data_IF_074638810940
#
_entry.id   IF_074638810940
#
_cell.length_a   1.000
_cell.length_b   1.000
_cell.length_c   1.000
_cell.angle_alpha   90.00
_cell.angle_beta   90.00
_cell.angle_gamma   90.00
#
_symmetry.space_group_name_H-M   'P 1'
#
loop_
_entity.id
_entity.type
_entity.pdbx_description
1 polymer ?
#
# COMPACT_ATOMS: atom_id res chain seq x y z
N UNK A 1 -36.01 -11.66 -7.05
CA UNK A 1 -35.54 -10.43 -6.76
C UNK A 1 -34.09 -10.44 -6.49
N UNK A 2 -33.22 -10.42 -7.29
CA UNK A 2 -31.86 -10.73 -7.13
C UNK A 2 -30.79 -9.42 -6.81
N UNK A 3 -30.50 -9.73 -5.39
CA UNK A 3 -29.39 -8.16 -5.33
C UNK A 3 -28.15 -8.58 -6.21
N UNK A 4 -27.86 -7.81 -6.82
CA UNK A 4 -26.66 -7.49 -7.48
C UNK A 4 -26.15 -6.46 -6.38
N UNK A 5 -25.28 -7.41 -5.82
CA UNK A 5 -24.22 -5.89 -4.63
C UNK A 5 -22.78 -6.19 -5.57
N UNK A 6 -23.26 -4.74 -6.51
CA UNK A 6 -22.17 -4.40 -7.45
C UNK A 6 -21.49 -3.76 -6.10
N UNK A 7 -19.75 -4.10 -6.56
CA UNK A 7 -18.56 -3.48 -5.31
C UNK A 7 -18.81 -1.76 -5.44
N UNK A 8 -18.96 -1.67 -4.12
CA UNK A 8 -19.77 -0.10 -3.66
C UNK A 8 -19.23 0.80 -4.35
N UNK A 9 -17.99 0.63 -5.11
CA UNK A 9 -16.70 2.08 -5.24
C UNK A 9 -16.34 1.36 -7.15
N UNK A 10 -17.28 0.66 -7.72
CA UNK A 10 -17.35 0.17 -8.87
C UNK A 10 -18.92 0.76 -9.86
N UNK A 11 -18.82 2.32 -10.20
CA UNK A 11 -20.31 2.50 -10.98
C UNK A 11 -19.99 1.58 -11.88
N UNK A 12 -21.55 0.72 -12.34
CA UNK A 12 -22.00 -0.16 -13.30
C UNK A 12 -21.35 0.48 -14.69
N UNK A 13 -21.77 1.53 -14.92
CA UNK A 13 -21.46 2.21 -16.03
C UNK A 13 -20.66 2.72 -17.48
N UNK A 14 -19.31 2.52 -16.61
CA UNK A 14 -17.82 2.62 -17.36
C UNK A 14 -17.03 1.60 -17.73
N UNK A 15 -17.75 0.70 -17.62
CA UNK A 15 -17.22 -1.00 -17.75
C UNK A 15 -16.38 -1.57 -19.10
N UNK A 16 -17.03 -0.73 -20.06
CA UNK A 16 -16.29 -1.11 -21.57
C UNK A 16 -15.64 -0.15 -22.49
N UNK A 17 -14.63 0.44 -21.63
CA UNK A 17 -13.48 1.23 -22.28
C UNK A 17 -11.99 1.08 -21.28
N UNK A 18 -11.66 1.05 -20.16
CA UNK A 18 -10.64 0.63 -19.85
C UNK A 18 -10.29 -0.77 -18.92
N UNK A 19 -9.47 -1.24 -19.92
CA UNK A 19 -9.02 -2.48 -19.37
C UNK A 19 -7.61 -1.68 -18.33
N UNK A 20 -7.96 -1.67 -17.17
CA UNK A 20 -6.46 -0.87 -16.38
C UNK A 20 -5.62 -2.13 -16.13
N UNK A 21 -4.43 -1.88 -16.80
CA UNK A 21 -3.89 -3.50 -16.54
C UNK A 21 -2.99 -2.90 -15.20
N UNK A 22 -2.65 -4.28 -14.18
CA UNK A 22 -1.85 -4.17 -13.27
C UNK A 22 -0.17 -3.27 -13.75
N UNK A 23 -0.05 -2.07 -13.23
CA UNK A 23 1.67 -1.67 -13.28
C UNK A 23 1.14 -0.61 -13.98
N UNK A 24 -0.06 -0.41 -15.25
CA UNK A 24 -0.04 0.24 -16.32
C UNK A 24 -0.14 2.23 -15.98
N UNK A 25 -0.08 2.46 -14.46
CA UNK A 25 -0.03 3.61 -13.56
C UNK A 25 1.54 3.77 -13.48
N UNK A 26 2.25 3.61 -13.58
CA UNK A 26 4.41 3.40 -13.29
C UNK A 26 4.52 4.77 -14.55
N UNK A 27 3.63 4.09 -15.46
CA UNK A 27 3.96 4.69 -17.02
C UNK A 27 2.94 5.70 -17.52
N UNK A 28 2.47 5.92 -16.23
CA UNK A 28 1.21 7.18 -16.95
C UNK A 28 1.52 8.53 -16.86
N UNK A 29 1.33 9.29 -17.52
CA UNK A 29 1.71 10.69 -17.13
C UNK A 29 1.52 11.32 -15.98
N UNK A 30 0.74 11.21 -14.92
CA UNK A 30 0.17 11.61 -13.64
C UNK A 30 1.33 10.99 -12.37
N UNK A 31 1.85 9.79 -12.60
CA UNK A 31 2.78 9.27 -11.43
C UNK A 31 3.94 9.89 -10.66
N UNK A 32 4.40 10.60 -11.75
CA UNK A 32 5.49 11.41 -11.25
C UNK A 32 5.42 12.27 -10.78
N UNK A 33 4.28 13.07 -11.76
CA UNK A 33 3.64 14.44 -10.88
C UNK A 33 3.59 14.47 -9.24
N UNK A 34 2.61 13.44 -8.78
CA UNK A 34 1.94 13.48 -7.77
C UNK A 34 3.73 13.19 -6.75
N UNK A 35 4.40 12.45 -7.27
CA UNK A 35 5.60 11.96 -7.04
C UNK A 35 6.62 13.19 -6.53
N UNK A 36 6.41 13.80 -7.37
CA UNK A 36 7.20 15.27 -7.01
C UNK A 36 6.18 16.08 -5.92
N UNK A 37 4.75 16.18 -6.56
CA UNK A 37 4.18 16.92 -5.89
C UNK A 37 4.15 16.52 -4.11
N UNK A 38 3.94 15.56 -3.46
CA UNK A 38 4.53 14.94 -2.28
C UNK A 38 5.96 15.44 -1.93
N UNK A 39 6.75 15.26 -2.61
CA UNK A 39 8.40 16.02 -2.24
C UNK A 39 8.17 17.22 -2.22
N UNK A 40 7.51 18.09 -2.93
CA UNK A 40 7.39 19.49 -2.54
C UNK A 40 6.58 20.09 -1.26
N UNK A 41 5.21 19.39 -1.27
CA UNK A 41 4.65 19.49 -0.10
C UNK A 41 5.38 19.19 1.69
N UNK A 42 6.38 18.47 1.49
CA UNK A 42 7.20 17.44 2.37
C UNK A 42 8.24 18.61 2.52
N UNK A 43 8.80 19.15 1.77
CA UNK A 43 9.37 20.25 1.84
C UNK A 43 9.25 21.57 2.90
N UNK A 44 7.65 22.06 2.12
CA UNK A 44 7.42 22.59 2.46
C UNK A 44 6.83 22.85 3.86
N UNK A 45 6.38 21.36 4.34
CA UNK A 45 5.41 21.33 5.57
C UNK A 45 6.70 21.03 6.50
N UNK A 46 8.05 20.55 6.19
CA UNK A 46 9.35 20.64 7.41
C UNK A 46 9.84 21.68 7.20
N UNK A 47 9.82 22.41 6.56
CA UNK A 47 10.19 23.78 6.46
C UNK A 47 10.22 24.70 8.07
N UNK A 48 11.37 24.78 8.75
CA UNK A 48 12.57 25.11 7.82
C UNK A 48 13.59 24.17 7.72
N UNK A 49 13.38 22.48 7.62
CA UNK A 49 14.18 21.63 7.82
C UNK A 49 15.36 21.89 6.56
N UNK A 50 14.86 21.88 5.03
CA UNK A 50 15.40 22.19 4.08
C UNK A 50 16.76 23.13 4.08
N UNK A 51 16.60 24.28 4.64
CA UNK A 51 17.92 24.97 4.78
C UNK A 51 18.53 24.70 5.90
N UNK A 52 18.71 23.61 6.91
CA UNK A 52 20.14 23.25 7.78
C UNK A 52 20.41 21.32 7.65
N UNK A 53 19.65 20.92 6.01
CA UNK A 53 19.58 19.56 6.09
C UNK A 53 21.52 18.55 6.44
N UNK A 54 22.83 19.56 6.15
CA UNK A 54 23.64 18.92 6.67
C UNK A 54 23.90 19.13 8.25
N UNK A 55 23.42 20.25 8.79
CA UNK A 55 24.21 20.48 10.17
C UNK A 55 22.93 20.51 11.47
N UNK A 56 21.88 20.54 10.92
CA UNK A 56 20.30 20.77 11.96
C UNK A 56 19.71 19.55 12.30
N UNK A 57 20.02 19.82 13.08
CA UNK A 57 18.48 18.56 13.70
C UNK A 57 17.35 19.39 14.63
N UNK A 58 16.55 18.42 14.48
CA UNK A 58 14.91 19.10 15.26
C UNK A 58 15.15 19.51 16.60
N UNK A 59 16.02 18.50 17.68
CA UNK A 59 16.65 18.46 19.28
C UNK A 59 17.55 17.90 19.20
N UNK A 60 17.83 18.10 20.70
CA UNK A 60 19.28 17.72 21.14
C UNK A 60 19.27 16.27 21.69
N UNK A 61 17.85 15.58 21.87
CA UNK A 61 17.87 14.32 22.45
C UNK A 61 17.58 13.49 21.09
N UNK A 62 16.76 12.96 21.04
CA UNK A 62 16.74 11.61 20.40
C UNK A 62 16.53 11.73 18.66
N UNK A 63 17.04 13.29 18.00
CA UNK A 63 17.20 13.79 17.23
C UNK A 63 19.01 13.11 17.09
N UNK A 64 19.40 13.09 18.17
CA UNK A 64 21.14 13.22 17.80
C UNK A 64 21.25 11.61 17.68
N UNK A 65 21.04 10.52 18.37
CA UNK A 65 21.17 9.42 18.65
C UNK A 65 20.42 8.71 17.17
N UNK A 66 19.34 9.03 16.62
CA UNK A 66 19.13 8.36 15.14
C UNK A 66 20.41 8.20 14.21
N UNK A 67 20.35 9.58 13.97
CA UNK A 67 22.10 9.22 12.55
C UNK A 67 22.66 8.90 13.32
N UNK A 68 23.23 9.22 14.59
CA UNK A 68 24.75 8.50 15.14
C UNK A 68 24.64 6.81 14.86
N UNK A 69 22.92 6.73 15.15
CA UNK A 69 22.84 4.87 14.92
C UNK A 69 23.03 4.40 13.34
N UNK A 70 22.16 5.07 12.46
CA UNK A 70 22.99 4.86 11.07
C UNK A 70 24.03 5.32 10.32
N UNK A 71 25.30 5.78 10.98
CA UNK A 71 26.16 6.12 11.16
C UNK A 71 27.08 5.13 11.27
N UNK A 72 26.65 4.66 12.80
CA UNK A 72 27.28 3.42 13.00
C UNK A 72 27.25 2.24 11.87
N UNK A 73 25.75 1.84 11.73
CA UNK A 73 25.38 0.97 10.52
C UNK A 73 26.40 0.90 9.49
N UNK A 74 25.74 2.23 8.77
CA UNK A 74 26.92 2.72 7.89
C UNK A 74 28.11 1.57 7.56
N UNK A 75 28.82 2.55 8.81
CA UNK A 75 30.81 2.32 9.32
C UNK A 75 30.40 0.13 9.24
N UNK A 76 29.98 0.16 9.76
CA UNK A 76 29.75 -1.86 10.11
C UNK A 76 29.23 -2.32 8.97
N UNK A 77 28.70 -1.77 7.77
CA UNK A 77 28.29 -2.25 6.71
C UNK A 77 29.84 -2.48 6.20
N UNK A 78 30.72 -2.10 5.87
CA UNK A 78 32.22 -1.55 5.03
C UNK A 78 33.32 -2.38 5.91
N UNK A 79 33.27 -2.33 7.09
CA UNK A 79 34.11 -2.97 8.34
C UNK A 79 34.02 -4.42 8.69
N UNK A 80 32.57 -4.67 9.29
CA UNK A 80 32.41 -5.83 9.73
C UNK A 80 30.86 -6.14 9.75
N UNK A 81 30.27 -6.12 8.54
CA UNK A 81 28.86 -6.88 8.39
C UNK A 81 28.42 -7.93 9.03
N UNK A 82 29.60 -8.79 9.63
CA UNK A 82 28.75 -9.95 10.42
C UNK A 82 28.26 -9.21 11.94
N UNK A 83 28.63 -8.36 12.38
CA UNK A 83 28.53 -7.45 13.70
C UNK A 83 27.82 -6.17 12.97
N UNK A 84 26.67 -6.39 12.27
CA UNK A 84 26.06 -5.41 11.70
C UNK A 84 25.30 -4.42 12.98
N UNK A 85 24.77 -5.10 13.99
CA UNK A 85 23.97 -4.79 15.58
C UNK A 85 24.85 -4.39 16.26
N UNK A 86 26.29 -4.52 16.37
CA UNK A 86 27.45 -3.81 17.15
C UNK A 86 27.66 -2.56 17.34
N UNK A 87 27.46 -1.58 18.44
CA UNK A 87 28.20 -0.13 18.15
C UNK A 87 28.44 0.03 19.79
N UNK A 88 28.87 1.38 20.02
CA UNK A 88 29.46 1.10 21.07
C UNK A 88 28.77 1.82 22.47
N UNK A 89 27.25 1.54 21.68
CA UNK A 89 26.43 1.78 23.12
C UNK A 89 26.61 0.85 24.30
N UNK A 90 25.89 1.19 24.85
CA UNK A 90 25.56 -0.17 26.34
C UNK A 90 26.87 -0.76 26.37
N UNK A 91 27.91 -0.91 25.95
CA UNK A 91 29.25 -1.13 26.29
C UNK A 91 29.52 -2.13 27.87
N UNK A 92 29.83 -3.18 27.96
CA UNK A 92 30.13 -4.38 26.78
C UNK A 92 28.99 -5.26 26.67
N UNK A 93 27.92 -4.61 26.42
CA UNK A 93 26.96 -5.63 25.63
C UNK A 93 27.51 -5.54 24.08
N UNK A 94 27.25 -6.99 23.95
CA UNK A 94 26.99 -6.60 22.13
C UNK A 94 25.35 -7.22 22.00
N UNK A 95 25.20 -7.07 20.36
CA UNK A 95 24.55 -6.60 19.79
C UNK A 95 23.06 -5.23 19.95
N UNK A 96 24.09 -4.20 20.61
CA UNK A 96 23.82 -3.44 21.00
C UNK A 96 22.48 -2.53 20.48
N UNK A 97 22.27 -2.55 19.29
CA UNK A 97 21.54 -1.48 18.74
C UNK A 97 20.37 -2.46 18.74
N UNK A 98 19.89 -3.77 18.69
CA UNK A 98 18.78 -4.21 18.71
C UNK A 98 18.31 -4.15 20.04
N UNK A 99 18.88 -3.86 21.42
CA UNK A 99 18.36 -2.99 22.63
C UNK A 99 17.74 -1.62 22.30
N UNK A 100 17.30 -1.22 21.40
CA UNK A 100 16.86 0.00 21.42
C UNK A 100 16.08 0.37 20.12
N UNK A 101 15.36 1.20 19.42
CA UNK A 101 14.66 1.51 18.39
C UNK A 101 15.25 1.36 17.05
N UNK A 102 14.67 0.06 17.12
CA UNK A 102 15.44 -0.95 15.68
C UNK A 102 15.62 0.23 14.03
N UNK A 103 16.51 0.82 14.06
CA UNK A 103 16.49 2.14 12.91
C UNK A 103 17.26 1.05 11.39
N UNK A 104 17.60 0.17 11.49
CA UNK A 104 18.65 -0.95 10.92
C UNK A 104 18.00 -0.48 9.14
N UNK A 105 16.64 -0.93 8.91
CA UNK A 105 16.32 -0.55 7.71
C UNK A 105 16.73 0.66 6.91
N UNK A 106 16.31 1.85 7.56
CA UNK A 106 16.87 3.51 7.51
C UNK A 106 18.39 3.41 7.51
N UNK A 107 18.88 2.97 8.43
CA UNK A 107 20.83 2.86 8.07
C UNK A 107 21.22 2.11 6.54
N UNK A 108 20.64 0.92 6.66
CA UNK A 108 20.72 0.44 5.17
C UNK A 108 20.54 1.41 4.12
N UNK A 109 19.18 1.70 4.53
CA UNK A 109 18.85 2.86 2.70
C UNK A 109 19.66 3.64 2.61
N UNK A 110 20.11 4.78 3.96
CA UNK A 110 20.56 5.52 3.43
C UNK A 110 22.34 5.68 3.86
N UNK A 111 23.40 4.59 4.00
CA UNK A 111 24.29 4.01 4.10
C UNK A 111 24.58 4.89 2.59
N UNK A 112 24.36 4.89 1.44
CA UNK A 112 25.52 5.60 0.31
C UNK A 112 25.14 6.70 0.61
N UNK A 113 24.49 7.41 1.43
CA UNK A 113 24.69 8.73 1.58
C UNK A 113 25.77 9.37 2.81
N UNK A 114 25.77 8.29 3.62
CA UNK A 114 26.53 8.53 4.71
C UNK A 114 28.18 8.13 4.21
N UNK A 115 28.34 7.48 3.56
CA UNK A 115 29.39 7.09 2.62
C UNK A 115 30.22 7.98 1.69
N UNK A 116 28.72 8.33 0.70
CA UNK A 116 29.12 9.24 0.26
C UNK A 116 29.80 11.38 0.55
N UNK A 117 29.60 11.36 2.07
CA UNK A 117 28.96 12.51 1.99
C UNK A 117 29.52 12.24 3.28
N UNK A 118 30.09 11.53 4.52
CA UNK A 118 30.82 11.17 5.84
C UNK A 118 29.55 11.95 6.50
N UNK A 119 28.35 12.33 6.21
CA UNK A 119 27.48 13.20 6.79
C UNK A 119 26.45 12.32 7.69
N UNK A 120 26.03 11.59 8.62
CA UNK A 120 24.61 11.00 9.12
C UNK A 120 24.01 12.29 9.23
N UNK A 121 23.45 13.19 9.89
CA UNK A 121 23.13 14.34 9.97
C UNK A 121 22.00 14.50 8.59
N UNK A 122 22.78 14.82 7.49
CA UNK A 122 22.14 14.56 6.11
C UNK A 122 21.49 13.48 5.76
N UNK A 123 22.38 12.29 5.87
CA UNK A 123 21.33 11.17 5.91
C UNK A 123 19.87 10.92 6.62
N UNK A 124 20.03 11.39 8.21
CA UNK A 124 18.46 11.24 8.65
C UNK A 124 17.47 12.63 8.34
N UNK A 125 18.18 13.53 7.83
CA UNK A 125 17.29 14.74 7.33
C UNK A 125 16.91 14.29 6.03
N UNK A 126 17.31 13.56 5.38
CA UNK A 126 16.57 12.89 3.77
C UNK A 126 16.24 12.05 4.16
N UNK A 127 15.78 11.04 5.14
CA UNK A 127 14.88 10.49 5.95
C UNK A 127 13.78 10.93 6.23
N UNK A 128 13.79 11.83 6.60
CA UNK A 128 12.55 12.41 7.60
C UNK A 128 12.00 13.09 6.15
N UNK A 129 12.57 13.93 5.13
CA UNK A 129 11.77 14.29 4.48
C UNK A 129 10.89 12.70 3.39
N UNK A 130 12.01 12.04 2.87
CA UNK A 130 11.82 10.33 2.72
C UNK A 130 10.34 10.38 2.97
N UNK A 131 10.11 10.27 4.15
CA UNK A 131 9.04 9.58 5.20
C UNK A 131 7.59 10.16 4.98
N UNK A 132 7.61 11.53 5.13
CA UNK A 132 6.67 12.38 4.79
C UNK A 132 6.34 12.11 2.97
N UNK A 133 7.19 12.05 2.00
CA UNK A 133 6.73 12.13 0.64
C UNK A 133 6.24 10.99 0.21
N UNK A 134 7.26 9.68 0.28
CA UNK A 134 6.80 8.52 0.09
C UNK A 134 5.18 8.05 0.88
N UNK A 135 5.20 8.41 1.74
CA UNK A 135 3.93 7.85 2.73
C UNK A 135 2.68 8.72 1.96
N UNK A 136 2.98 9.80 1.67
CA UNK A 136 1.54 10.48 0.83
C UNK A 136 1.42 9.64 -0.77
N UNK A 137 2.53 9.62 -1.33
CA UNK A 137 2.51 8.62 -2.32
C UNK A 137 2.10 6.76 -2.34
N UNK A 138 2.75 6.40 -1.39
CA UNK A 138 1.96 5.46 -1.28
C UNK A 138 0.98 5.17 -0.88
N UNK A 139 0.45 6.20 -0.04
CA UNK A 139 -1.06 6.11 0.17
C UNK A 139 -2.21 6.87 -0.86
N UNK A 140 -1.83 7.72 -1.74
CA UNK A 140 -2.15 7.82 -3.23
C UNK A 140 -2.18 7.02 -4.16
N UNK A 141 -1.14 6.26 -3.99
CA UNK A 141 -1.13 4.83 -4.97
C UNK A 141 -2.48 4.03 -4.88
N UNK A 142 -2.56 3.59 -3.41
CA UNK A 142 -3.15 2.19 -2.71
C UNK A 142 -5.09 3.34 -3.02
N UNK A 143 -5.21 4.38 -2.25
CA UNK A 143 -6.64 4.70 -2.48
C UNK A 143 -6.93 4.86 -3.78
N UNK A 144 -6.35 5.81 -5.08
CA UNK A 144 -6.18 5.78 -6.14
C UNK A 144 -6.37 4.19 -6.92
N UNK A 145 -6.09 3.57 -6.51
CA UNK A 145 -6.40 2.11 -6.99
C UNK A 145 -7.96 0.93 -6.27
N UNK A 146 -8.06 1.63 -5.43
CA UNK A 146 -9.17 1.11 -4.83
C UNK A 146 -10.21 2.00 -5.06
N UNK A 147 -10.36 3.12 -5.49
CA UNK A 147 -11.40 4.21 -5.92
C UNK A 147 -11.50 4.44 -7.39
N UNK A 148 -10.63 4.38 -8.30
CA UNK A 148 -10.22 4.67 -9.54
C UNK A 148 -9.91 6.40 -9.52
N UNK A 149 -10.36 6.70 -8.12
CA UNK A 149 -9.93 8.16 -8.57
C UNK A 149 -8.53 9.29 -7.60
N UNK A 150 -7.97 9.64 -9.09
CA UNK A 150 -7.26 10.23 -8.15
C UNK A 150 -6.50 11.45 -7.22
N UNK A 151 -8.07 12.31 -7.04
CA UNK A 151 -8.06 13.00 -6.45
C UNK A 151 -8.31 12.46 -4.97
N UNK A 152 -9.36 11.78 -4.83
CA UNK A 152 -9.43 10.79 -3.21
C UNK A 152 -8.66 10.46 -2.70
N UNK A 153 -7.07 9.91 -3.77
CA UNK A 153 -5.90 9.71 -3.65
C UNK A 153 -4.88 10.27 -2.99
N UNK A 154 -5.16 11.87 -3.46
CA UNK A 154 -4.45 12.99 -3.22
C UNK A 154 -4.74 13.51 -1.56
N UNK A 155 -6.09 13.68 -1.67
CA UNK A 155 -6.66 14.16 0.05
C UNK A 155 -6.20 12.98 0.64
N UNK A 156 -6.19 11.38 0.54
CA UNK A 156 -6.01 10.22 1.60
C UNK A 156 -4.55 10.42 1.85
N UNK A 157 -3.27 10.78 0.58
CA UNK A 157 -2.26 10.57 0.98
C UNK A 157 -1.74 11.92 1.82
N UNK A 158 -2.40 13.45 1.49
CA UNK A 158 -2.39 14.46 2.14
C UNK A 158 -2.89 14.43 3.70
N UNK A 159 -3.77 13.51 3.72
CA UNK A 159 -4.20 13.65 5.59
C UNK A 159 -3.25 12.26 6.13
N UNK A 160 -2.67 11.27 5.67
CA UNK A 160 -1.96 10.11 5.99
C UNK A 160 -0.67 10.52 6.26
N UNK A 161 -0.23 11.43 5.31
CA UNK A 161 1.39 11.76 5.51
C UNK A 161 1.49 13.00 6.30
N UNK A 162 0.45 13.94 6.48
CA UNK A 162 0.78 15.10 7.13
C UNK A 162 -0.21 15.24 8.12
N UNK A 163 -0.66 13.89 9.32
CA UNK A 163 -1.33 13.79 10.11
C UNK A 163 -0.38 14.31 11.49
N UNK A 164 -1.15 14.75 11.98
CA UNK A 164 -0.57 15.49 13.28
C UNK A 164 0.29 14.20 13.94
N UNK A 165 -0.28 12.55 14.15
CA UNK A 165 0.34 11.86 14.53
C UNK A 165 1.93 11.59 13.92
N UNK A 166 1.57 11.36 12.73
CA UNK A 166 3.19 12.10 11.61
C UNK A 166 4.18 12.86 11.99
N UNK A 167 3.64 14.04 12.81
CA UNK A 167 4.47 15.16 12.70
C UNK A 167 4.68 15.02 13.70
N UNK A 168 4.28 14.10 15.46
CA UNK A 168 4.82 13.52 16.52
C UNK A 168 6.27 12.73 16.62
N UNK A 169 6.10 12.49 15.24
CA UNK A 169 7.30 11.25 14.75
C UNK A 169 8.09 11.67 14.27
N UNK A 170 7.94 13.49 14.31
CA UNK A 170 9.61 14.17 13.45
C UNK A 170 11.17 13.79 14.27
N UNK A 171 10.83 13.67 15.45
CA UNK A 171 12.17 13.30 16.29
C UNK A 171 12.56 11.92 16.58
N UNK A 172 11.60 11.29 16.00
CA UNK A 172 12.08 9.25 16.02
C UNK A 172 11.82 9.02 14.54
N UNK A 173 12.74 8.86 14.04
CA UNK A 173 12.87 8.39 12.65
C UNK A 173 12.55 7.47 12.11
N UNK A 174 12.20 5.98 13.12
CA UNK A 174 11.51 4.44 12.93
C UNK A 174 10.37 4.78 13.15
N UNK A 175 9.70 5.36 14.16
CA UNK A 175 8.23 5.63 14.41
C UNK A 175 7.72 6.41 12.50
N UNK A 176 8.55 7.27 12.03
CA UNK A 176 8.43 8.40 11.05
C UNK A 176 8.27 7.49 9.65
N UNK A 177 8.89 5.88 9.80
CA UNK A 177 8.80 5.20 8.63
C UNK A 177 7.64 4.52 8.56
N UNK A 178 6.22 5.18 8.35
CA UNK A 178 5.39 4.58 8.12
C UNK A 178 5.01 3.92 6.53
N UNK A 179 5.58 4.55 5.64
CA UNK A 179 5.09 4.21 3.75
C UNK A 179 5.23 3.28 3.92
N UNK A 180 6.33 2.43 4.50
CA UNK A 180 6.43 1.18 4.15
C UNK A 180 5.20 0.04 4.45
N UNK A 181 4.36 0.19 5.53
CA UNK A 181 3.59 -0.69 5.88
C UNK A 181 1.97 -0.41 4.71
N UNK A 182 2.05 0.73 4.11
CA UNK A 182 1.20 1.18 2.99
C UNK A 182 1.55 0.19 1.71
N UNK A 183 2.77 0.76 1.31
CA UNK A 183 3.28 0.23 0.10
C UNK A 183 3.24 -1.63 0.39
N UNK A 184 3.84 -1.91 1.57
CA UNK A 184 3.28 -3.79 1.24
C UNK A 184 1.96 -4.12 1.40
N UNK A 185 1.12 -3.00 2.10
CA UNK A 185 -0.72 -3.65 1.92
C UNK A 185 -0.87 -3.36 0.67
N UNK A 186 -0.25 -2.11 -0.53
CA UNK A 186 -0.71 -1.97 -1.53
C UNK A 186 -0.21 -3.30 -2.34
N UNK A 187 0.54 -3.60 -2.51
CA UNK A 187 1.46 -4.96 -3.22
C UNK A 187 0.81 -5.64 -2.28
N UNK A 188 0.48 -6.67 -1.32
CA UNK A 188 -0.60 -7.68 -1.15
C UNK A 188 -2.02 -7.34 -2.08
N UNK A 189 -2.26 -6.28 -2.06
CA UNK A 189 -3.18 -6.06 -3.03
C UNK A 189 -3.39 -6.73 -4.48
N UNK A 190 -2.52 -5.70 -4.64
CA UNK A 190 -2.32 -6.72 -6.56
C UNK A 190 -1.52 -7.83 -6.62
N UNK A 191 -1.26 -8.33 -5.77
CA UNK A 191 -0.83 -9.87 -5.99
C UNK A 191 -1.99 -10.77 -5.86
N UNK A 192 -2.72 -10.75 -4.76
CA UNK A 192 -4.13 -11.14 -4.57
C UNK A 192 -5.46 -11.04 -5.73
N UNK A 193 -5.01 -9.72 -6.06
CA UNK A 193 -5.61 -9.50 -7.67
C UNK A 193 -5.82 -10.38 -8.79
N UNK A 194 -4.19 -10.63 -8.91
CA UNK A 194 -3.42 -11.80 -10.65
C UNK A 194 -4.66 -12.98 -10.19
N UNK A 195 -4.82 -12.97 -11.34
CA UNK A 195 -5.89 -14.33 -12.05
C UNK A 195 -4.77 -15.86 -11.67
N UNK A 196 -3.37 -15.68 -11.73
CA UNK A 196 -2.47 -16.62 -11.45
C UNK A 196 -1.74 -16.21 -10.48
N UNK A 197 -1.53 -17.13 -9.02
CA UNK A 197 -0.81 -16.98 -8.06
C UNK A 197 0.52 -16.91 -8.17
N UNK A 198 0.82 -17.63 -9.55
CA UNK A 198 2.20 -18.21 -9.67
C UNK A 198 2.61 -17.69 -11.33
N UNK A 199 2.23 -16.48 -11.48
CA UNK A 199 2.63 -15.56 -12.69
C UNK A 199 3.55 -15.01 -12.40
N UNK A 200 4.47 -14.30 -13.33
CA UNK A 200 5.56 -13.80 -12.86
C UNK A 200 5.30 -12.62 -12.50
N UNK A 201 4.26 -11.98 -13.07
CA UNK A 201 3.32 -10.39 -12.37
C UNK A 201 3.06 -10.83 -10.89
N UNK A 202 2.51 -12.05 -10.89
CA UNK A 202 2.22 -11.94 -9.28
C UNK A 202 3.54 -11.98 -8.72
N UNK A 203 4.57 -12.89 -8.58
CA UNK A 203 5.53 -13.60 -8.06
C UNK A 203 6.32 -12.10 -7.66
N UNK A 204 6.41 -11.02 -8.29
CA UNK A 204 6.70 -9.70 -8.61
C UNK A 204 6.09 -8.96 -7.45
N UNK A 205 5.07 -9.22 -7.36
CA UNK A 205 4.16 -8.27 -6.56
C UNK A 205 4.38 -8.48 -5.59
N UNK A 206 4.11 -9.88 -4.76
CA UNK A 206 4.76 -10.73 -3.47
C UNK A 206 5.93 -10.34 -3.57
N UNK A 207 6.98 -10.63 -4.53
CA UNK A 207 8.77 -10.16 -4.00
C UNK A 207 8.42 -8.34 -3.16
N UNK A 208 7.69 -7.97 -3.78
CA UNK A 208 7.58 -6.26 -3.56
C UNK A 208 6.85 -6.36 -2.53
N UNK A 209 5.75 -7.15 -2.03
CA UNK A 209 4.89 -6.90 -0.97
C UNK A 209 6.74 -7.84 0.46
N UNK A 210 6.94 -8.26 0.12
CA UNK A 210 7.75 -8.90 1.45
C UNK A 210 9.17 -7.85 1.51
N UNK A 211 9.33 -7.62 0.34
CA UNK A 211 10.43 -6.45 0.49
C UNK A 211 10.09 -5.23 1.00
N UNK A 212 8.67 -4.74 0.81
CA UNK A 212 8.72 -3.67 1.73
C UNK A 212 7.86 -3.77 3.33
N UNK A 213 7.33 -4.98 3.84
CA UNK A 213 7.42 -5.78 5.26
C UNK A 213 8.11 -5.70 6.19
N UNK A 214 9.57 -6.20 4.99
CA UNK A 214 11.04 -6.30 6.04
C UNK A 214 11.85 -5.27 5.85
N UNK A 215 11.30 -3.84 5.19
CA UNK A 215 11.71 -2.96 5.24
C UNK A 215 11.22 -1.79 6.56
N UNK A 216 9.92 -2.16 6.74
CA UNK A 216 8.99 -2.21 7.54
C UNK A 216 9.33 -2.61 8.84
N UNK A 217 9.94 -3.87 9.30
CA UNK A 217 10.18 -4.88 10.09
C UNK A 217 11.72 -4.09 10.86
N UNK A 218 12.55 -3.16 9.79
CA UNK A 218 13.66 -3.20 9.80
C UNK A 218 13.92 -1.68 10.17
N UNK A 219 12.79 -0.70 9.84
CA UNK A 219 12.82 0.44 10.38
C UNK A 219 12.00 0.98 11.60
N UNK A 220 11.44 -0.29 11.46
CA UNK A 220 10.35 0.04 13.01
C UNK A 220 9.83 -1.04 13.48
N UNK A 221 10.32 -1.93 14.22
CA UNK A 221 10.07 -3.30 14.87
C UNK A 221 8.19 -2.67 15.69
N UNK A 222 8.34 -1.68 16.14
CA UNK A 222 6.66 -1.55 16.60
C UNK A 222 5.34 -1.58 15.26
N UNK A 223 5.72 -1.03 14.20
CA UNK A 223 4.85 -1.03 12.99
C UNK A 223 5.02 -1.97 12.35
N UNK A 224 5.65 -3.20 12.56
CA UNK A 224 5.65 -4.46 11.99
C UNK A 224 4.39 -5.06 12.90
N UNK A 225 4.24 -4.74 13.71
CA UNK A 225 3.27 -5.67 14.48
C UNK A 225 1.62 -4.99 13.66
N UNK A 226 1.87 -3.53 13.36
CA UNK A 226 0.67 -2.74 12.72
C UNK A 226 0.52 -3.39 11.43
N UNK A 227 1.73 -3.65 11.09
CA UNK A 227 1.69 -4.25 9.14
C UNK A 227 1.08 -5.29 9.06
N UNK A 228 1.40 -6.35 10.34
CA UNK A 228 1.02 -7.74 10.31
C UNK A 228 0.07 -8.22 10.16
N UNK A 229 -0.52 -6.71 11.15
CA UNK A 229 -2.29 -6.98 11.64
C UNK A 229 -2.87 -6.89 10.29
N UNK A 230 -2.64 -5.10 10.05
CA UNK A 230 -3.26 -4.83 8.47
C UNK A 230 -3.29 -5.82 7.48
N UNK A 231 -2.20 -6.61 7.15
CA UNK A 231 -2.24 -7.29 6.04
C UNK A 231 -3.02 -8.78 6.33
N UNK A 232 -2.76 -9.02 7.42
CA UNK A 232 -3.72 -10.36 8.07
C UNK A 232 -5.05 -10.37 8.09
N UNK A 233 -5.53 -8.81 8.43
CA UNK A 233 -6.78 -8.26 8.36
C UNK A 233 -7.47 -8.14 6.75
N UNK A 234 -6.44 -7.86 6.10
CA UNK A 234 -6.63 -7.73 4.42
C UNK A 234 -6.73 -9.16 3.61
N UNK A 235 -6.01 -10.40 4.28
CA UNK A 235 -5.98 -11.16 4.06
C UNK A 235 -7.36 -12.03 4.54
N UNK A 236 -7.84 -12.00 5.30
CA UNK A 236 -9.03 -12.51 6.21
C UNK A 236 -10.31 -11.85 5.20
N UNK A 237 -10.37 -10.29 4.94
CA UNK A 237 -11.26 -10.11 4.29
C UNK A 237 -11.65 -10.38 2.73
N UNK A 238 -10.46 -11.10 2.23
CA UNK A 238 -10.06 -11.50 1.38
C UNK A 238 -10.49 -12.80 0.54
N UNK A 239 -10.18 -13.65 1.72
CA UNK A 239 -10.66 -15.11 1.79
C UNK A 239 -12.15 -15.24 2.29
N UNK A 240 -12.65 -14.54 2.88
CA UNK A 240 -14.36 -14.92 3.10
C UNK A 240 -15.11 -13.82 1.92
N UNK A 241 -14.95 -13.44 1.27
CA UNK A 241 -15.56 -12.11 0.72
C UNK A 241 -15.32 -12.27 -0.82
N UNK A 242 -14.12 -12.22 -1.13
CA UNK A 242 -13.17 -12.22 -2.33
C UNK A 242 -13.34 -13.69 -3.30
N UNK A 243 -13.06 -14.28 -2.11
CA UNK A 243 -12.76 -15.63 -2.78
C UNK A 243 -13.62 -16.79 -3.20
N UNK A 244 -14.71 -16.59 -1.94
CA UNK A 244 -16.24 -16.92 -1.98
C UNK A 244 -17.28 -16.37 -3.49
N UNK A 245 -17.10 -15.07 -3.71
CA UNK A 245 -17.77 -14.69 -5.07
C UNK A 245 -17.26 -15.49 -6.56
N UNK A 246 -16.14 -15.43 -6.52
CA UNK A 246 -15.22 -16.61 -7.76
C UNK A 246 -16.11 -17.89 -7.68
N UNK A 247 -16.13 -18.76 -6.68
CA UNK A 247 -16.75 -20.18 -6.48
C UNK A 247 -17.92 -20.02 -6.87
N UNK A 248 -18.87 -19.39 -6.36
CA UNK A 248 -20.13 -19.16 -6.64
C UNK A 248 -20.56 -18.76 -7.57
N UNK A 249 -20.17 -17.67 -8.07
CA UNK A 249 -20.31 -16.94 -9.96
C UNK A 249 -19.56 -18.48 -10.61
N UNK A 250 -18.70 -19.51 -10.21
CA UNK A 250 -18.17 -19.96 -11.29
C UNK A 250 -19.44 -21.76 -11.83
N UNK A 251 -20.78 -21.65 -11.03
CA UNK A 251 -21.65 -22.27 -11.59
C UNK A 251 -22.66 -21.30 -11.63
N UNK A 252 -22.99 -20.93 -13.03
CA UNK A 252 -23.81 -20.83 -13.54
C UNK A 252 -23.90 -20.86 -15.14
N UNK A 253 -23.66 -22.09 -16.22
CA UNK A 253 -24.28 -21.57 -16.90
C UNK A 253 -25.31 -21.81 -16.96
N UNK A 254 -26.52 -20.60 -17.23
CA UNK A 254 -27.89 -20.63 -16.83
C UNK A 254 -28.65 -21.85 -17.48
N UNK A 255 -28.16 -22.31 -18.85
CA UNK A 255 -28.97 -23.42 -19.13
C UNK A 255 -28.60 -24.81 -18.62
N UNK A 256 -28.00 -24.81 -17.37
CA UNK A 256 -27.72 -26.36 -16.97
C UNK A 256 -28.79 -26.63 -15.82
N UNK A 257 -28.98 -25.57 -15.11
CA UNK A 257 -30.20 -25.37 -14.21
C UNK A 257 -31.78 -25.57 -14.13
N UNK A 258 -31.62 -25.06 -15.36
CA UNK A 258 -33.68 -25.69 -16.38
C UNK A 258 -33.84 -26.83 -15.93
N UNK A 259 -34.61 -27.87 -14.54
CA UNK A 259 -35.36 -28.61 -15.55
C UNK A 259 -35.85 -28.83 -16.59
N UNK A 260 -35.15 -29.89 -17.88
CA UNK A 260 -36.33 -30.12 -18.83
C UNK A 260 -37.70 -30.40 -18.57
N UNK A 261 -38.56 -29.27 -18.11
CA UNK A 261 -39.88 -30.00 -17.95
C UNK A 261 -39.97 -29.78 -19.87
N UNK A 262 -40.48 -31.34 -19.85
CA UNK A 262 -40.87 -31.26 -21.51
C UNK A 262 -42.41 -31.16 -21.02
N UNK A 263 -42.93 -30.29 -21.58
CA UNK A 263 -44.21 -30.17 -21.54
C UNK A 263 -44.73 -30.98 -22.83
N UNK A 264 -45.02 -32.43 -22.19
CA UNK A 264 -46.12 -32.95 -23.09
C UNK A 264 -47.13 -31.68 -22.61
N UNK A 265 -47.65 -31.65 -24.17
CA UNK A 265 -49.02 -30.95 -24.44
C UNK A 265 -49.50 -29.59 -24.04
N UNK A 266 -49.52 -28.65 -24.88
CA UNK A 266 -49.70 -26.98 -24.71
C UNK A 266 -51.08 -27.00 -24.25
N UNK A 267 -51.97 -27.65 -24.37
CA UNK A 267 -53.34 -27.47 -24.37
C UNK A 267 -54.37 -27.37 -23.05
N UNK A 268 -53.19 -27.81 -21.93
CA UNK A 268 -53.86 -28.40 -20.52
C UNK A 268 -53.90 -26.70 -19.64
N UNK A 269 -53.01 -25.92 -19.90
CA UNK A 269 -52.77 -25.08 -18.82
C UNK A 269 -53.08 -23.90 -19.40
N UNK A 270 -54.54 -23.17 -19.24
CA UNK A 270 -54.74 -22.29 -19.18
C UNK A 270 -56.12 -22.00 -17.72
N UNK A 271 -55.70 -21.52 -16.75
CA UNK A 271 -57.03 -20.93 -16.45
C UNK A 271 -57.34 -19.52 -16.15
N UNK A 272 -58.53 -18.73 -16.57
CA UNK A 272 -58.72 -17.83 -16.98
C UNK A 272 -58.53 -16.37 -16.27
N UNK A 273 -57.21 -15.68 -16.89
CA UNK A 273 -57.61 -14.38 -16.48
C UNK A 273 -57.89 -13.65 -17.30
N UNK A 274 -59.23 -12.84 -16.95
CA UNK A 274 -59.83 -11.64 -17.72
C UNK A 274 -59.08 -10.94 -18.39
N UNK A 275 -58.33 -10.57 -19.52
CA UNK A 275 -58.09 -9.28 -20.05
C UNK A 275 -58.94 -9.49 -21.76
N UNK A 276 -59.68 -8.58 -21.72
CA UNK A 276 -60.32 -8.17 -22.63
C UNK A 276 -59.32 -7.78 -23.71
N UNK A 277 -59.19 -8.48 -24.67
CA UNK A 277 -58.92 -7.99 -26.58
C UNK A 277 -57.78 -7.15 -26.70
N UNK A 278 -56.59 -8.01 -27.09
CA UNK A 278 -55.45 -7.18 -28.09
C UNK A 278 -56.00 -7.33 -29.33
N UNK A 279 -56.79 -6.83 -30.18
CA UNK A 279 -56.62 -6.64 -31.30
C UNK A 279 -56.64 -5.09 -31.64
N UNK A 280 -55.51 -4.46 -32.77
CA UNK A 280 -54.87 -3.53 -32.90
C UNK A 280 -53.45 -3.29 -32.22
N UNK A 281 -52.23 -3.23 -32.54
CA UNK A 281 -52.19 -2.55 -34.18
C UNK A 281 -50.56 -3.12 -34.00
N UNK A 282 -50.51 -3.83 -35.38
CA UNK A 282 -49.39 -3.80 -36.06
C UNK A 282 -49.70 -3.88 -37.62
N UNK A 283 -49.11 -3.65 -38.75
CA UNK A 283 -47.74 -2.46 -39.34
C UNK A 283 -47.88 -1.52 -39.96
N UNK A 284 -47.29 -0.22 -40.23
CA UNK A 284 -46.07 -0.06 -41.15
C UNK A 284 -45.60 0.52 -40.76
#
# INVERSE_FOLDING_TARGET
MTLKITNPFRKTGEAEQRKIYPGSWLYQKPGWVVFLFFWLVSLAFTWPLATGLNDSLFDRSDSTDTPWRMGSIAYQLLHDPLHLYESNTFYPLKQNLQLDELVVGDGLLLAPVVWLTNNPVLAYNLLILSNFALSGFAMWLLVRHLTGSSGAGLVAGLIYAFSPWHQAQFAHGGLGAQEWMVFALYFLILFTEQPKAFGKLALFYLGLFVFFFDLQILSAGYYAYFTALLCGMYLLYHFFFINKVKIVGGISNPEQVLPKIRISNPEQVLPKIGISNPKQVLPK
#
